data_IF_596961335975
#
_entry.id   IF_596961335975
#
_cell.length_a   1.000
_cell.length_b   1.000
_cell.length_c   1.000
_cell.angle_alpha   90.00
_cell.angle_beta   90.00
_cell.angle_gamma   90.00
#
_symmetry.space_group_name_H-M   'P 1'
#
loop_
_entity.id
_entity.type
_entity.pdbx_description
1 polymer ?
2 non-polymer ?
3 non-polymer ?
4 non-polymer ?
5 water ?
#
# COMPACT_ATOMS: atom_id res chain seq x y z
N UNK A 1 2.16 -8.71 -21.08
CA UNK A 1 0.93 -8.07 -21.65
C UNK A 1 1.23 -6.82 -22.44
N UNK A 2 2.29 -6.83 -23.25
CA UNK A 2 2.68 -5.67 -24.06
C UNK A 2 1.58 -4.68 -24.55
N UNK A 3 0.67 -5.13 -25.43
CA UNK A 3 -0.36 -4.23 -25.95
C UNK A 3 -1.34 -3.77 -24.87
N UNK A 4 -1.69 -4.67 -23.95
CA UNK A 4 -2.52 -4.27 -22.78
C UNK A 4 -1.84 -3.18 -21.95
N UNK A 5 -0.52 -3.27 -21.77
CA UNK A 5 0.25 -2.23 -21.04
C UNK A 5 0.16 -0.87 -21.74
N UNK A 6 0.38 -0.88 -23.05
CA UNK A 6 0.30 0.34 -23.88
C UNK A 6 -1.08 1.00 -23.76
N UNK A 7 -2.15 0.20 -23.84
CA UNK A 7 -3.53 0.74 -23.71
C UNK A 7 -3.67 1.47 -22.36
N UNK A 8 -3.27 0.81 -21.27
CA UNK A 8 -3.36 1.41 -19.95
C UNK A 8 -2.51 2.69 -19.92
N UNK A 9 -1.28 2.60 -20.40
CA UNK A 9 -0.38 3.75 -20.38
C UNK A 9 -0.98 4.91 -21.16
N UNK A 10 -1.42 4.63 -22.39
CA UNK A 10 -1.92 5.71 -23.24
C UNK A 10 -3.19 6.34 -22.73
N UNK A 11 -4.08 5.53 -22.15
CA UNK A 11 -5.28 6.08 -21.48
C UNK A 11 -4.94 7.04 -20.31
N UNK A 12 -4.01 6.61 -19.45
CA UNK A 12 -3.47 7.45 -18.39
C UNK A 12 -2.87 8.75 -18.93
N UNK A 13 -1.99 8.67 -19.92
CA UNK A 13 -1.38 9.87 -20.50
C UNK A 13 -2.43 10.82 -21.04
N UNK A 14 -3.38 10.28 -21.80
CA UNK A 14 -4.47 11.09 -22.38
C UNK A 14 -5.29 11.80 -21.29
N UNK A 15 -5.69 11.08 -20.24
CA UNK A 15 -6.61 11.70 -19.27
C UNK A 15 -5.92 12.74 -18.37
N UNK A 16 -4.59 12.70 -18.30
CA UNK A 16 -3.82 13.61 -17.46
C UNK A 16 -3.04 14.68 -18.23
N UNK A 17 -2.97 14.54 -19.55
CA UNK A 17 -2.27 15.51 -20.38
C UNK A 17 -0.77 15.42 -20.29
N UNK A 18 -0.24 14.20 -20.16
CA UNK A 18 1.19 13.97 -20.25
C UNK A 18 1.58 13.40 -21.60
N UNK A 19 2.84 13.67 -21.98
CA UNK A 19 3.37 13.09 -23.21
C UNK A 19 3.86 11.68 -22.95
N UNK A 20 4.37 11.42 -21.74
CA UNK A 20 4.92 10.13 -21.43
C UNK A 20 5.00 9.95 -19.92
N UNK A 21 5.26 8.70 -19.51
CA UNK A 21 5.70 8.44 -18.16
C UNK A 21 7.22 8.32 -18.25
N UNK A 22 7.91 9.13 -17.45
CA UNK A 22 9.37 9.14 -17.43
C UNK A 22 9.79 8.52 -16.08
N UNK A 23 9.86 7.21 -16.07
CA UNK A 23 9.89 6.47 -14.82
C UNK A 23 11.15 6.72 -13.99
N UNK A 24 10.96 7.19 -12.76
CA UNK A 24 12.08 7.42 -11.84
C UNK A 24 11.87 6.72 -10.50
N UNK A 25 10.63 6.46 -10.15
CA UNK A 25 10.31 5.99 -8.80
C UNK A 25 9.17 4.97 -8.83
N UNK A 26 9.20 4.07 -7.85
CA UNK A 26 8.12 3.07 -7.70
C UNK A 26 7.74 3.09 -6.22
N UNK A 27 6.49 3.47 -5.97
CA UNK A 27 5.96 3.71 -4.64
C UNK A 27 5.18 2.50 -4.21
N UNK A 28 5.73 1.74 -3.26
CA UNK A 28 5.08 0.49 -2.80
C UNK A 28 4.29 0.66 -1.54
N UNK A 29 3.03 0.22 -1.61
CA UNK A 29 2.37 -0.03 -0.35
C UNK A 29 3.12 -1.12 0.48
N UNK A 30 2.99 -1.11 1.82
CA UNK A 30 3.66 -2.16 2.60
C UNK A 30 2.82 -3.45 2.86
N UNK A 31 1.76 -3.30 3.63
CA UNK A 31 0.96 -4.47 4.02
C UNK A 31 0.23 -5.08 2.84
N UNK A 32 0.45 -6.39 2.62
CA UNK A 32 -0.17 -7.07 1.49
C UNK A 32 0.52 -6.85 0.16
N UNK A 33 1.68 -6.17 0.18
CA UNK A 33 2.47 -5.96 -1.06
C UNK A 33 3.92 -6.39 -0.80
N UNK A 34 4.54 -5.75 0.21
CA UNK A 34 5.88 -6.15 0.69
C UNK A 34 5.86 -7.32 1.68
N UNK A 35 4.94 -7.26 2.65
CA UNK A 35 4.82 -8.29 3.65
C UNK A 35 3.45 -8.92 3.59
N UNK A 36 3.37 -10.22 3.86
CA UNK A 36 2.07 -10.86 3.90
C UNK A 36 1.52 -10.70 5.35
N UNK A 37 1.21 -9.45 5.70
CA UNK A 37 0.81 -9.09 7.07
C UNK A 37 -0.71 -8.95 7.25
N UNK A 38 -1.47 -8.96 6.15
CA UNK A 38 -2.91 -8.64 6.30
C UNK A 38 -3.72 -9.68 7.10
N UNK A 39 -3.44 -10.98 6.91
CA UNK A 39 -4.19 -11.93 7.75
C UNK A 39 -4.10 -11.60 9.24
N UNK A 40 -2.91 -11.26 9.72
CA UNK A 40 -2.73 -10.86 11.13
C UNK A 40 -3.41 -9.54 11.44
N UNK A 41 -3.23 -8.54 10.57
CA UNK A 41 -3.89 -7.25 10.80
C UNK A 41 -5.43 -7.43 10.88
N UNK A 42 -6.01 -8.12 9.90
CA UNK A 42 -7.48 -8.35 9.90
C UNK A 42 -8.02 -9.08 11.13
N UNK A 43 -7.39 -10.19 11.49
CA UNK A 43 -7.73 -10.93 12.71
C UNK A 43 -7.57 -10.08 13.98
N UNK A 44 -6.45 -9.35 14.09
CA UNK A 44 -6.20 -8.46 15.24
C UNK A 44 -7.23 -7.36 15.35
N UNK A 45 -7.56 -6.74 14.22
CA UNK A 45 -8.57 -5.69 14.25
C UNK A 45 -9.90 -6.30 14.68
N UNK A 46 -10.26 -7.44 14.08
CA UNK A 46 -11.55 -8.07 14.34
C UNK A 46 -11.69 -8.41 15.85
N UNK A 47 -10.66 -9.05 16.38
CA UNK A 47 -10.65 -9.51 17.76
C UNK A 47 -10.64 -8.37 18.78
N UNK A 48 -9.82 -7.34 18.52
CA UNK A 48 -9.72 -6.21 19.43
C UNK A 48 -11.00 -5.36 19.42
N UNK A 49 -11.53 -5.09 18.24
CA UNK A 49 -12.82 -4.43 18.12
C UNK A 49 -13.91 -5.15 18.88
N UNK A 50 -13.92 -6.48 18.79
CA UNK A 50 -14.89 -7.32 19.54
C UNK A 50 -14.75 -7.12 21.06
N UNK A 51 -13.50 -7.05 21.54
CA UNK A 51 -13.19 -6.85 22.94
C UNK A 51 -13.75 -5.52 23.45
N UNK A 52 -13.73 -4.50 22.60
CA UNK A 52 -14.27 -3.17 22.92
C UNK A 52 -15.78 -3.03 22.60
N UNK A 53 -16.42 -4.13 22.25
CA UNK A 53 -17.87 -4.15 22.05
C UNK A 53 -18.33 -3.75 20.64
N UNK A 54 -17.41 -3.73 19.68
CA UNK A 54 -17.70 -3.35 18.31
C UNK A 54 -17.62 -4.53 17.32
N UNK A 55 -18.44 -4.50 16.29
CA UNK A 55 -18.45 -5.56 15.30
C UNK A 55 -17.72 -5.15 14.04
N UNK A 56 -16.47 -5.58 13.91
CA UNK A 56 -15.71 -5.42 12.66
C UNK A 56 -15.24 -6.80 12.22
N UNK A 57 -15.81 -7.30 11.12
CA UNK A 57 -15.41 -8.63 10.61
C UNK A 57 -14.05 -8.53 9.94
N UNK A 58 -13.38 -9.67 9.82
CA UNK A 58 -12.10 -9.78 9.10
C UNK A 58 -12.21 -9.22 7.69
N UNK A 59 -13.31 -9.53 7.00
CA UNK A 59 -13.54 -9.04 5.64
C UNK A 59 -13.72 -7.52 5.60
N UNK A 60 -14.47 -6.96 6.55
CA UNK A 60 -14.58 -5.52 6.58
C UNK A 60 -13.22 -4.86 6.91
N UNK A 61 -12.39 -5.50 7.73
CA UNK A 61 -11.00 -5.03 7.95
C UNK A 61 -10.21 -4.95 6.63
N UNK A 62 -10.38 -5.96 5.78
CA UNK A 62 -9.78 -5.92 4.46
C UNK A 62 -10.32 -4.73 3.65
N UNK A 63 -11.63 -4.49 3.69
CA UNK A 63 -12.20 -3.34 2.97
C UNK A 63 -11.61 -2.01 3.44
N UNK A 64 -11.34 -1.91 4.74
CA UNK A 64 -10.73 -0.71 5.37
C UNK A 64 -9.18 -0.70 5.37
N UNK A 65 -8.56 -1.69 4.71
CA UNK A 65 -7.10 -1.73 4.59
C UNK A 65 -6.53 -0.38 4.11
N UNK A 66 -5.57 0.16 4.85
CA UNK A 66 -5.01 1.48 4.55
C UNK A 66 -5.57 2.66 5.31
N UNK A 67 -6.78 2.52 5.84
CA UNK A 67 -7.47 3.63 6.50
C UNK A 67 -6.81 3.85 7.86
N UNK A 68 -6.76 5.09 8.35
CA UNK A 68 -6.27 5.30 9.71
C UNK A 68 -7.14 4.54 10.71
N UNK A 69 -6.51 4.05 11.78
CA UNK A 69 -7.20 3.38 12.87
C UNK A 69 -8.39 4.19 13.36
N UNK A 70 -8.20 5.52 13.54
CA UNK A 70 -9.28 6.38 14.06
C UNK A 70 -10.50 6.41 13.13
N UNK A 71 -10.24 6.50 11.82
CA UNK A 71 -11.32 6.61 10.85
C UNK A 71 -12.09 5.28 10.82
N UNK A 72 -11.37 4.17 10.83
CA UNK A 72 -11.97 2.83 10.92
C UNK A 72 -12.83 2.66 12.20
N UNK A 73 -12.27 3.04 13.35
CA UNK A 73 -13.02 2.97 14.61
C UNK A 73 -14.25 3.86 14.54
N UNK A 74 -14.09 5.06 13.99
CA UNK A 74 -15.21 6.00 13.93
C UNK A 74 -16.33 5.58 12.99
N UNK A 75 -15.97 4.92 11.88
CA UNK A 75 -16.98 4.35 10.98
C UNK A 75 -17.85 3.36 11.74
N UNK A 76 -17.21 2.43 12.43
CA UNK A 76 -17.95 1.40 13.14
C UNK A 76 -18.73 2.00 14.32
N UNK A 77 -18.11 2.95 15.02
CA UNK A 77 -18.79 3.60 16.17
C UNK A 77 -20.04 4.36 15.76
N UNK A 78 -19.92 5.15 14.69
CA UNK A 78 -21.05 5.95 14.21
C UNK A 78 -22.23 5.07 13.89
N UNK A 79 -21.98 3.96 13.23
CA UNK A 79 -23.07 3.10 12.82
C UNK A 79 -23.69 2.28 13.95
N UNK A 80 -22.90 1.93 14.96
CA UNK A 80 -23.39 1.11 16.09
C UNK A 80 -23.95 1.97 17.21
N UNK A 81 -23.42 3.18 17.36
CA UNK A 81 -23.68 4.06 18.51
C UNK A 81 -24.19 5.44 18.10
N UNK A 82 -24.06 5.77 16.80
CA UNK A 82 -24.54 7.04 16.26
C UNK A 82 -23.66 8.25 16.55
N UNK A 83 -22.44 8.00 17.04
CA UNK A 83 -21.46 9.05 17.32
C UNK A 83 -20.04 8.52 17.13
N UNK A 84 -19.10 9.43 16.89
CA UNK A 84 -17.68 9.08 16.89
C UNK A 84 -17.22 8.58 18.25
N UNK A 85 -16.12 7.81 18.24
CA UNK A 85 -15.41 7.41 19.46
C UNK A 85 -14.64 8.60 20.03
N UNK A 86 -14.35 8.52 21.32
CA UNK A 86 -13.57 9.54 22.01
C UNK A 86 -12.10 9.31 21.76
N UNK A 87 -11.28 10.33 22.04
CA UNK A 87 -9.84 10.17 21.92
C UNK A 87 -9.35 9.02 22.80
N UNK A 88 -9.87 8.94 24.03
CA UNK A 88 -9.52 7.89 24.97
C UNK A 88 -9.82 6.52 24.36
N UNK A 89 -11.01 6.34 23.79
CA UNK A 89 -11.36 5.03 23.22
C UNK A 89 -10.39 4.64 22.10
N UNK A 90 -10.13 5.61 21.22
CA UNK A 90 -9.32 5.37 20.02
C UNK A 90 -7.89 4.96 20.41
N UNK A 91 -7.31 5.68 21.37
CA UNK A 91 -5.98 5.34 21.86
C UNK A 91 -5.87 3.94 22.50
N UNK A 92 -6.90 3.58 23.29
CA UNK A 92 -7.01 2.26 23.92
C UNK A 92 -7.13 1.14 22.89
N UNK A 93 -7.98 1.37 21.89
CA UNK A 93 -8.22 0.40 20.84
C UNK A 93 -6.93 0.22 20.03
N UNK A 94 -6.34 1.32 19.57
CA UNK A 94 -5.11 1.17 18.80
C UNK A 94 -4.00 0.43 19.59
N UNK A 95 -3.85 0.77 20.88
CA UNK A 95 -2.84 0.12 21.71
C UNK A 95 -3.10 -1.39 21.81
N UNK A 96 -4.35 -1.76 22.07
CA UNK A 96 -4.69 -3.17 22.18
C UNK A 96 -4.44 -3.92 20.86
N UNK A 97 -4.72 -3.25 19.75
CA UNK A 97 -4.58 -3.84 18.43
C UNK A 97 -3.09 -4.07 18.10
N UNK A 98 -2.28 -3.07 18.42
CA UNK A 98 -0.82 -3.13 18.25
C UNK A 98 -0.25 -4.34 19.01
N UNK A 99 -0.63 -4.44 20.29
CA UNK A 99 -0.18 -5.53 21.17
C UNK A 99 -0.64 -6.89 20.65
N UNK A 100 -1.87 -6.94 20.13
CA UNK A 100 -2.42 -8.18 19.62
C UNK A 100 -1.69 -8.66 18.36
N UNK A 101 -1.45 -7.73 17.43
CA UNK A 101 -0.68 -8.03 16.22
C UNK A 101 0.68 -8.61 16.60
N UNK A 102 1.33 -7.98 17.57
CA UNK A 102 2.68 -8.38 18.01
C UNK A 102 2.77 -9.74 18.69
N UNK A 103 1.62 -10.40 18.86
CA UNK A 103 1.66 -11.76 19.36
C UNK A 103 2.21 -12.64 18.25
N UNK A 104 2.19 -12.09 17.03
CA UNK A 104 2.72 -12.76 15.85
C UNK A 104 3.34 -11.74 14.88
N UNK A 105 4.42 -11.06 15.30
CA UNK A 105 4.94 -9.95 14.52
C UNK A 105 5.42 -10.35 13.11
N UNK A 106 6.22 -11.41 13.02
CA UNK A 106 6.94 -11.73 11.78
C UNK A 106 6.07 -12.19 10.59
N UNK A 107 5.52 -11.21 9.86
CA UNK A 107 4.90 -11.47 8.55
C UNK A 107 6.00 -11.88 7.61
N UNK A 108 5.72 -12.90 6.79
CA UNK A 108 6.59 -13.26 5.68
C UNK A 108 6.73 -12.16 4.64
N UNK A 109 7.88 -12.10 3.97
CA UNK A 109 7.95 -11.29 2.71
C UNK A 109 6.99 -11.90 1.68
N UNK A 110 6.37 -11.04 0.89
CA UNK A 110 5.55 -11.52 -0.24
C UNK A 110 6.50 -12.13 -1.25
N UNK A 111 6.24 -13.38 -1.70
CA UNK A 111 7.04 -13.91 -2.79
C UNK A 111 6.98 -12.95 -3.98
N UNK A 112 8.12 -12.77 -4.63
CA UNK A 112 8.26 -11.84 -5.75
C UNK A 112 8.66 -10.45 -5.32
N UNK A 113 8.44 -10.07 -4.06
CA UNK A 113 8.70 -8.65 -3.66
C UNK A 113 10.21 -8.32 -3.66
N UNK A 114 11.01 -9.16 -3.00
CA UNK A 114 12.45 -8.86 -2.96
C UNK A 114 13.04 -8.90 -4.38
N UNK A 115 12.62 -9.87 -5.20
CA UNK A 115 13.11 -9.95 -6.55
C UNK A 115 12.78 -8.70 -7.38
N UNK A 116 11.52 -8.28 -7.36
CA UNK A 116 11.17 -7.09 -8.14
C UNK A 116 11.86 -5.80 -7.64
N UNK A 117 12.04 -5.65 -6.34
CA UNK A 117 12.72 -4.48 -5.74
C UNK A 117 14.18 -4.47 -6.18
N UNK A 118 14.80 -5.63 -6.27
CA UNK A 118 16.22 -5.70 -6.69
C UNK A 118 16.36 -5.29 -8.17
N UNK A 119 15.34 -5.64 -9.00
CA UNK A 119 15.38 -5.28 -10.43
C UNK A 119 15.24 -3.76 -10.51
N UNK A 120 14.30 -3.23 -9.73
CA UNK A 120 13.99 -1.77 -9.74
C UNK A 120 15.21 -0.97 -9.29
N UNK A 121 15.81 -1.38 -8.19
CA UNK A 121 17.04 -0.74 -7.67
C UNK A 121 18.19 -0.82 -8.71
N UNK A 122 18.35 -1.97 -9.37
CA UNK A 122 19.39 -2.19 -10.38
C UNK A 122 19.25 -1.22 -11.56
N UNK A 123 18.00 -0.88 -11.88
CA UNK A 123 17.69 -0.03 -13.03
C UNK A 123 17.91 1.43 -12.73
N UNK A 124 18.31 1.75 -11.49
CA UNK A 124 18.55 3.13 -11.13
C UNK A 124 17.32 3.86 -10.66
N UNK A 125 16.22 3.12 -10.50
CA UNK A 125 14.96 3.67 -9.98
C UNK A 125 14.94 3.75 -8.45
N UNK A 126 14.09 4.64 -7.92
CA UNK A 126 13.99 4.84 -6.49
C UNK A 126 12.77 4.16 -5.89
N UNK A 127 12.99 3.06 -5.13
CA UNK A 127 11.83 2.46 -4.50
C UNK A 127 11.47 3.29 -3.26
N UNK A 128 10.18 3.41 -2.97
CA UNK A 128 9.71 4.09 -1.75
C UNK A 128 8.65 3.21 -1.12
N UNK A 129 8.50 3.34 0.19
CA UNK A 129 7.41 2.67 0.92
C UNK A 129 6.41 3.70 1.36
N UNK A 130 5.11 3.41 1.16
CA UNK A 130 4.01 4.31 1.56
C UNK A 130 2.94 3.52 2.33
N UNK A 131 2.84 3.75 3.63
CA UNK A 131 2.01 2.87 4.47
C UNK A 131 1.18 3.65 5.44
N UNK A 132 -0.05 3.16 5.62
CA UNK A 132 -0.97 3.68 6.61
C UNK A 132 -0.67 3.02 7.93
N UNK A 133 0.35 2.16 7.92
CA UNK A 133 0.77 1.44 9.13
C UNK A 133 1.49 2.38 10.07
N UNK A 134 1.23 2.18 11.36
CA UNK A 134 2.02 2.77 12.43
C UNK A 134 2.62 1.53 13.26
N UNK A 138 10.16 0.23 11.91
CA UNK A 138 9.89 -0.77 10.88
C UNK A 138 10.92 -0.75 9.75
N UNK A 139 11.72 0.33 9.68
CA UNK A 139 12.85 0.41 8.74
C UNK A 139 13.94 -0.63 9.08
N UNK A 140 14.10 -0.96 10.36
CA UNK A 140 14.89 -2.14 10.78
C UNK A 140 14.31 -3.44 10.21
N UNK A 141 12.98 -3.59 10.32
CA UNK A 141 12.29 -4.75 9.71
C UNK A 141 12.37 -4.72 8.17
N UNK A 142 12.18 -3.55 7.60
CA UNK A 142 12.35 -3.39 6.17
C UNK A 142 13.77 -3.68 5.75
N UNK A 143 14.76 -3.18 6.51
CA UNK A 143 16.18 -3.40 6.21
C UNK A 143 16.55 -4.87 6.23
N UNK A 144 16.03 -5.62 7.20
CA UNK A 144 16.33 -7.03 7.38
C UNK A 144 15.77 -7.91 6.23
N UNK A 145 14.68 -7.43 5.62
CA UNK A 145 13.95 -8.21 4.60
C UNK A 145 14.24 -7.75 3.20
N UNK A 146 14.58 -6.46 3.05
CA UNK A 146 14.86 -5.87 1.73
C UNK A 146 16.18 -5.06 1.85
N UNK A 147 17.31 -5.77 1.99
CA UNK A 147 18.54 -5.09 2.42
C UNK A 147 19.01 -4.01 1.43
N UNK A 148 19.18 -2.78 1.93
CA UNK A 148 19.63 -1.65 1.14
C UNK A 148 18.66 -1.12 0.09
N UNK A 149 17.40 -1.56 0.14
CA UNK A 149 16.42 -1.18 -0.89
C UNK A 149 15.78 0.17 -0.55
N UNK A 150 15.34 0.32 0.71
CA UNK A 150 14.59 1.52 1.11
C UNK A 150 15.42 2.47 1.96
N UNK A 151 15.06 3.75 1.89
CA UNK A 151 15.74 4.84 2.61
C UNK A 151 14.74 5.59 3.51
N UNK A 152 15.17 5.99 4.72
CA UNK A 152 14.32 6.74 5.69
C UNK A 152 13.77 8.06 5.19
N UNK A 153 14.58 8.77 4.42
CA UNK A 153 14.10 10.02 3.87
C UNK A 153 13.09 9.76 2.75
N UNK A 154 12.97 8.48 2.34
CA UNK A 154 12.14 8.09 1.19
C UNK A 154 11.06 7.07 1.57
N UNK A 155 10.42 7.38 2.70
CA UNK A 155 9.35 6.55 3.22
C UNK A 155 8.24 7.43 3.76
N UNK A 156 7.01 6.93 3.68
CA UNK A 156 5.86 7.66 4.18
C UNK A 156 5.08 6.68 5.04
N UNK A 157 4.90 7.05 6.30
CA UNK A 157 4.19 6.22 7.26
C UNK A 157 3.07 7.00 7.94
N UNK A 158 2.30 6.29 8.76
CA UNK A 158 1.19 6.90 9.48
C UNK A 158 1.58 8.21 10.17
N UNK A 159 2.83 8.30 10.65
CA UNK A 159 3.24 9.53 11.37
C UNK A 159 3.83 10.64 10.49
N UNK A 160 3.94 10.37 9.18
CA UNK A 160 4.44 11.37 8.24
C UNK A 160 3.31 12.30 7.80
N UNK A 161 2.06 11.83 7.92
CA UNK A 161 0.91 12.53 7.32
C UNK A 161 -0.34 12.57 8.21
N UNK A 162 -1.16 13.60 8.02
CA UNK A 162 -2.38 13.80 8.82
C UNK A 162 -3.48 12.86 8.34
N UNK A 163 -3.72 12.83 7.03
CA UNK A 163 -4.81 12.06 6.45
C UNK A 163 -4.27 10.85 5.72
N UNK A 164 -4.87 9.68 5.95
CA UNK A 164 -4.48 8.43 5.27
C UNK A 164 -5.35 8.01 4.09
N UNK A 165 -5.00 6.89 3.48
CA UNK A 165 -5.83 6.34 2.42
C UNK A 165 -7.28 6.30 2.90
N UNK A 166 -8.27 6.64 2.02
CA UNK A 166 -8.11 6.86 0.59
C UNK A 166 -7.74 8.30 0.19
N UNK A 167 -7.43 9.15 1.17
CA UNK A 167 -6.93 10.49 0.84
C UNK A 167 -5.60 10.30 0.05
N UNK A 168 -5.38 11.09 -1.03
CA UNK A 168 -4.13 10.97 -1.79
C UNK A 168 -2.89 11.43 -1.02
N UNK A 169 -3.07 12.07 0.16
CA UNK A 169 -1.94 12.63 0.95
C UNK A 169 -0.69 11.77 1.07
N UNK A 170 -0.81 10.48 1.47
CA UNK A 170 0.40 9.65 1.60
C UNK A 170 1.23 9.61 0.30
N UNK A 171 0.56 9.43 -0.84
CA UNK A 171 1.25 9.37 -2.13
C UNK A 171 1.77 10.73 -2.58
N UNK A 172 0.99 11.78 -2.37
CA UNK A 172 1.48 13.13 -2.65
C UNK A 172 2.75 13.44 -1.83
N UNK A 173 2.74 12.99 -0.57
CA UNK A 173 3.90 13.23 0.33
C UNK A 173 5.10 12.45 -0.18
N UNK A 174 4.82 11.23 -0.67
CA UNK A 174 5.89 10.43 -1.31
C UNK A 174 6.52 11.18 -2.49
N UNK A 175 5.70 11.69 -3.41
CA UNK A 175 6.25 12.46 -4.56
C UNK A 175 7.07 13.67 -4.08
N UNK A 176 6.56 14.36 -3.06
CA UNK A 176 7.22 15.53 -2.52
C UNK A 176 8.58 15.17 -1.92
N UNK A 177 8.60 14.11 -1.09
CA UNK A 177 9.81 13.68 -0.40
C UNK A 177 10.89 13.26 -1.41
N UNK A 178 10.44 12.61 -2.49
CA UNK A 178 11.37 12.02 -3.46
C UNK A 178 11.78 12.98 -4.54
N UNK A 179 11.02 14.07 -4.64
CA UNK A 179 11.24 15.11 -5.66
C UNK A 179 10.76 14.66 -7.03
N UNK A 180 9.69 13.87 -7.07
CA UNK A 180 9.12 13.33 -8.33
C UNK A 180 7.81 13.97 -8.77
N UNK A 181 7.63 14.05 -10.08
CA UNK A 181 6.34 14.44 -10.69
C UNK A 181 5.41 13.22 -10.76
N UNK A 182 4.08 13.44 -10.84
CA UNK A 182 3.20 12.27 -10.88
C UNK A 182 3.45 11.31 -12.04
N UNK A 183 3.89 11.85 -13.18
CA UNK A 183 4.20 11.01 -14.36
C UNK A 183 5.63 10.39 -14.32
N UNK A 184 6.30 10.47 -13.18
CA UNK A 184 7.63 9.86 -12.97
C UNK A 184 7.57 8.67 -12.01
N UNK A 185 6.35 8.33 -11.57
CA UNK A 185 6.18 7.28 -10.57
C UNK A 185 5.08 6.26 -10.94
N UNK A 186 5.17 5.09 -10.28
CA UNK A 186 4.09 4.09 -10.27
C UNK A 186 3.67 3.87 -8.81
N UNK A 187 2.39 3.60 -8.57
CA UNK A 187 1.93 3.18 -7.26
C UNK A 187 1.62 1.68 -7.36
N UNK A 188 2.13 0.92 -6.41
CA UNK A 188 1.84 -0.55 -6.34
C UNK A 188 1.00 -0.78 -5.09
N UNK A 189 -0.28 -1.12 -5.32
CA UNK A 189 -1.28 -1.20 -4.25
C UNK A 189 -2.04 -2.53 -4.29
N UNK A 190 -2.59 -2.95 -3.14
CA UNK A 190 -3.36 -4.22 -3.10
C UNK A 190 -4.77 -4.05 -2.54
N UNK A 191 -5.14 -2.83 -2.13
CA UNK A 191 -6.43 -2.63 -1.45
C UNK A 191 -7.24 -1.52 -2.12
N UNK A 192 -8.58 -1.60 -2.05
CA UNK A 192 -9.37 -0.62 -2.78
C UNK A 192 -9.07 0.81 -2.30
N UNK A 193 -8.96 1.04 -1.01
CA UNK A 193 -8.75 2.44 -0.55
C UNK A 193 -7.35 2.98 -0.92
N UNK A 194 -6.39 2.04 -1.01
CA UNK A 194 -5.01 2.34 -1.48
C UNK A 194 -5.00 2.71 -2.96
N UNK A 195 -5.72 1.92 -3.77
CA UNK A 195 -5.86 2.19 -5.19
C UNK A 195 -6.50 3.57 -5.35
N UNK A 196 -7.56 3.82 -4.58
CA UNK A 196 -8.28 5.11 -4.67
C UNK A 196 -7.34 6.29 -4.42
N UNK A 197 -6.49 6.14 -3.39
CA UNK A 197 -5.50 7.19 -3.01
C UNK A 197 -4.50 7.43 -4.14
N UNK A 198 -3.97 6.35 -4.73
CA UNK A 198 -2.97 6.47 -5.82
C UNK A 198 -3.61 7.18 -7.02
N UNK A 199 -4.84 6.78 -7.34
CA UNK A 199 -5.55 7.34 -8.50
C UNK A 199 -5.84 8.84 -8.22
N UNK A 200 -6.26 9.12 -6.99
CA UNK A 200 -6.56 10.51 -6.59
C UNK A 200 -5.30 11.37 -6.61
N UNK A 201 -4.13 10.75 -6.36
CA UNK A 201 -2.85 11.46 -6.44
C UNK A 201 -2.36 11.70 -7.87
N UNK A 202 -3.08 11.14 -8.84
CA UNK A 202 -2.79 11.24 -10.26
C UNK A 202 -1.56 10.50 -10.76
N UNK A 203 -1.23 9.40 -10.06
CA UNK A 203 -0.08 8.55 -10.42
C UNK A 203 -0.63 7.26 -10.99
N UNK A 204 0.04 6.76 -12.02
CA UNK A 204 -0.31 5.51 -12.66
C UNK A 204 -0.30 4.44 -11.55
N UNK A 205 -1.44 3.78 -11.39
CA UNK A 205 -1.67 2.95 -10.21
C UNK A 205 -1.87 1.49 -10.63
N UNK A 206 -1.05 0.61 -10.05
CA UNK A 206 -1.12 -0.82 -10.36
C UNK A 206 -1.68 -1.56 -9.16
N UNK A 207 -2.79 -2.29 -9.37
CA UNK A 207 -3.32 -3.15 -8.31
C UNK A 207 -2.69 -4.54 -8.41
N UNK A 208 -2.39 -5.09 -7.26
CA UNK A 208 -1.92 -6.48 -7.18
C UNK A 208 -2.81 -7.12 -6.13
N UNK A 209 -3.65 -8.05 -6.57
CA UNK A 209 -4.66 -8.62 -5.67
C UNK A 209 -4.06 -9.76 -4.84
N UNK A 210 -3.67 -9.47 -3.60
CA UNK A 210 -3.01 -10.49 -2.80
C UNK A 210 -3.91 -10.96 -1.70
N UNK A 211 -5.17 -10.52 -1.71
CA UNK A 211 -6.08 -10.85 -0.59
C UNK A 211 -7.32 -11.60 -1.01
N UNK A 212 -8.35 -11.57 -0.17
CA UNK A 212 -9.61 -12.32 -0.34
C UNK A 212 -10.70 -11.63 -1.17
N UNK A 213 -10.45 -10.38 -1.55
CA UNK A 213 -11.45 -9.56 -2.26
C UNK A 213 -11.46 -9.85 -3.76
N UNK A 214 -12.60 -9.57 -4.40
CA UNK A 214 -12.71 -9.72 -5.86
C UNK A 214 -11.90 -8.66 -6.59
N UNK A 215 -11.31 -9.04 -7.72
CA UNK A 215 -10.58 -8.09 -8.57
C UNK A 215 -11.39 -6.83 -8.79
N UNK A 216 -12.71 -6.98 -8.99
CA UNK A 216 -13.54 -5.78 -9.28
C UNK A 216 -13.46 -4.67 -8.23
N UNK A 217 -13.21 -5.05 -6.98
CA UNK A 217 -13.10 -4.11 -5.88
C UNK A 217 -11.94 -3.15 -6.12
N UNK A 218 -10.89 -3.66 -6.78
CA UNK A 218 -9.69 -2.90 -7.09
C UNK A 218 -9.85 -2.12 -8.40
N UNK A 219 -10.33 -2.82 -9.43
CA UNK A 219 -10.58 -2.20 -10.72
C UNK A 219 -11.55 -1.02 -10.62
N UNK A 220 -12.56 -1.13 -9.74
CA UNK A 220 -13.59 -0.08 -9.62
C UNK A 220 -13.10 1.20 -8.99
N UNK A 221 -11.90 1.14 -8.38
CA UNK A 221 -11.26 2.32 -7.83
C UNK A 221 -10.32 2.99 -8.85
N UNK A 222 -10.32 2.48 -10.08
CA UNK A 222 -9.61 3.12 -11.21
C UNK A 222 -8.18 2.60 -11.41
N UNK A 223 -7.85 1.40 -10.94
CA UNK A 223 -6.47 0.87 -11.13
C UNK A 223 -6.18 0.86 -12.62
N UNK A 224 -4.99 1.30 -12.97
CA UNK A 224 -4.62 1.36 -14.40
C UNK A 224 -4.27 -0.01 -14.96
N UNK A 225 -3.72 -0.87 -14.11
CA UNK A 225 -3.44 -2.25 -14.43
C UNK A 225 -3.68 -3.09 -13.18
N UNK A 226 -3.95 -4.39 -13.39
CA UNK A 226 -4.13 -5.31 -12.27
C UNK A 226 -3.31 -6.56 -12.52
N UNK A 227 -2.54 -6.95 -11.51
CA UNK A 227 -1.89 -8.31 -11.52
C UNK A 227 -2.46 -9.19 -10.44
N UNK A 228 -2.36 -10.49 -10.64
CA UNK A 228 -3.06 -11.44 -9.77
C UNK A 228 -2.27 -11.81 -8.51
N UNK A 229 -0.98 -11.42 -8.46
CA UNK A 229 -0.10 -11.79 -7.34
C UNK A 229 1.19 -11.00 -7.47
N UNK A 230 1.98 -10.98 -6.41
CA UNK A 230 3.28 -10.30 -6.49
C UNK A 230 4.25 -11.07 -7.43
N UNK A 231 4.22 -12.43 -7.39
CA UNK A 231 5.03 -13.08 -8.45
C UNK A 231 4.64 -12.69 -9.89
N UNK A 232 3.35 -12.50 -10.15
CA UNK A 232 2.82 -12.07 -11.46
C UNK A 232 3.42 -10.69 -11.81
N UNK A 233 3.34 -9.79 -10.84
CA UNK A 233 3.89 -8.43 -11.01
C UNK A 233 5.41 -8.50 -11.33
N UNK A 234 6.12 -9.27 -10.52
CA UNK A 234 7.55 -9.44 -10.69
C UNK A 234 7.84 -9.96 -12.10
N UNK A 235 7.11 -11.00 -12.52
CA UNK A 235 7.39 -11.64 -13.81
C UNK A 235 7.21 -10.65 -14.99
N UNK A 236 6.26 -9.76 -14.81
CA UNK A 236 5.91 -8.78 -15.81
C UNK A 236 6.70 -7.47 -15.77
N UNK A 237 7.59 -7.34 -14.79
CA UNK A 237 8.30 -6.07 -14.58
C UNK A 237 9.06 -5.61 -15.86
N UNK A 238 9.88 -6.48 -16.40
CA UNK A 238 10.69 -6.15 -17.60
C UNK A 238 9.85 -5.61 -18.76
N UNK A 239 8.75 -6.30 -19.05
CA UNK A 239 7.81 -5.92 -20.13
C UNK A 239 7.14 -4.60 -19.80
N UNK A 240 6.81 -4.43 -18.52
CA UNK A 240 6.11 -3.21 -18.14
C UNK A 240 7.06 -2.03 -18.23
N UNK A 241 8.26 -2.15 -17.63
CA UNK A 241 9.24 -1.05 -17.71
C UNK A 241 9.53 -0.66 -19.18
N UNK A 242 9.66 -1.67 -20.04
CA UNK A 242 9.85 -1.45 -21.48
C UNK A 242 8.68 -0.67 -22.12
N UNK A 243 7.43 -1.05 -21.77
CA UNK A 243 6.20 -0.40 -22.26
C UNK A 243 6.15 1.07 -21.86
N UNK A 244 6.70 1.34 -20.68
CA UNK A 244 6.70 2.68 -20.08
C UNK A 244 7.75 3.61 -20.68
N UNK A 245 8.76 3.02 -21.31
CA UNK A 245 9.85 3.80 -21.90
C UNK A 245 9.41 4.25 -23.30
N UNK A 246 9.29 5.57 -23.50
CA UNK A 246 8.78 6.13 -24.77
C UNK A 246 9.79 6.05 -25.95
X LIG B 1 -2.05 -2.83 1.63
X LIG C 1 -1.06 -0.60 4.11
X LIG C 1 0.45 -0.63 3.99
X LIG C 1 -1.69 -1.70 3.32
X LIG C 1 -1.60 0.76 3.64
X LIG C 1 -1.51 -0.74 5.57
X LIG D 1 -10.25 -13.20 6.08
X LIG D 1 -11.15 -13.96 6.91
X LIG D 1 -10.38 -13.53 4.59
X LIG D 1 -10.79 -14.90 4.35
#
# INVERSE_FOLDING_TARGET
SNAMFKEAINNYLHTHGYESIDLKAVLFDMDGVLFDSMPNHAESWHKIMKRFGFGLSREEAYMHEGRTGASTINIVSRRERGHDATEEEIKAIYQAKTEEFNKCPKAERMPGALEVLTKIKSEGLTPMVVTGSGQTSLLDRLNHNFPGIFQANLMVTAFDVKYGKPNPEPYLMALKKGGFKPNEALVIENAPLGVQAGVAAGIFTIAVNTGPLHDNVLLNEGANLLFHSMPDFNKNWETLQSALKQD
MG MG
PO4 P O1 O2 O3 O4
EDO C1 O1 C2 O2
#
